data_IF_448536568246
#
_entry.id   IF_448536568246
#
_cell.length_a   1.000
_cell.length_b   1.000
_cell.length_c   1.000
_cell.angle_alpha   90.00
_cell.angle_beta   90.00
_cell.angle_gamma   90.00
#
_symmetry.space_group_name_H-M   'P 1'
#
loop_
_entity.id
_entity.type
_entity.pdbx_description
1 polymer ?
#
# COMPACT_ATOMS: atom_id res chain seq x y z
N UNK A 1 26.00 33.30 -1.20
CA UNK A 1 27.11 34.35 -1.51
C UNK A 1 27.35 34.05 -2.98
N UNK A 2 27.24 35.63 -3.59
CA UNK A 2 26.95 35.57 -5.08
C UNK A 2 28.46 35.48 -5.72
N UNK A 3 28.29 35.01 -6.53
CA UNK A 3 29.81 34.96 -7.83
C UNK A 3 30.51 36.37 -7.26
N UNK A 4 29.86 37.51 -7.64
CA UNK A 4 30.94 38.85 -7.34
C UNK A 4 31.04 38.97 -5.87
N UNK A 5 30.37 38.38 -4.92
CA UNK A 5 30.67 38.46 -3.18
C UNK A 5 32.37 37.32 -3.29
N UNK A 6 32.36 36.51 -4.08
CA UNK A 6 33.26 35.25 -4.01
C UNK A 6 34.65 36.24 -4.94
N UNK A 7 34.57 36.95 -6.14
CA UNK A 7 35.64 37.78 -6.42
C UNK A 7 35.80 39.24 -6.15
N UNK A 8 35.25 39.53 -5.41
CA UNK A 8 35.36 40.50 -4.14
C UNK A 8 36.54 40.33 -3.04
N UNK A 9 36.15 38.97 -3.19
CA UNK A 9 37.11 38.85 -1.22
C UNK A 9 38.52 38.79 -1.30
N UNK A 10 39.05 38.98 -0.07
CA UNK A 10 40.30 39.34 -0.21
C UNK A 10 40.88 38.21 0.00
N UNK A 11 42.50 38.01 -0.27
CA UNK A 11 43.07 36.50 -0.24
C UNK A 11 44.50 36.62 0.59
N UNK A 12 44.55 38.16 1.16
CA UNK A 12 45.85 38.74 1.57
C UNK A 12 45.94 39.92 2.61
N UNK A 13 46.17 40.41 3.41
CA UNK A 13 46.49 41.59 3.98
C UNK A 13 47.11 43.07 3.12
N UNK A 14 47.49 42.93 1.97
CA UNK A 14 48.08 43.44 0.34
C UNK A 14 46.62 43.95 0.00
N UNK A 15 45.32 43.24 -0.22
CA UNK A 15 44.42 44.12 -1.02
C UNK A 15 44.16 43.06 -2.04
N UNK A 16 44.91 41.83 -2.16
CA UNK A 16 44.62 41.09 -3.29
C UNK A 16 43.16 40.51 -3.45
N UNK A 17 42.40 40.72 -4.77
CA UNK A 17 41.26 39.92 -4.56
C UNK A 17 41.17 38.72 -5.16
N UNK A 18 40.24 37.76 -4.86
CA UNK A 18 39.88 36.17 -5.33
C UNK A 18 40.12 36.32 -6.99
N UNK A 19 39.49 37.52 -7.66
CA UNK A 19 39.29 37.70 -8.74
C UNK A 19 40.85 37.72 -9.11
N UNK A 20 42.03 38.34 -9.18
CA UNK A 20 43.07 38.44 -9.30
C UNK A 20 44.08 37.71 -9.63
N UNK A 21 43.38 36.33 -9.13
CA UNK A 21 44.35 35.52 -9.02
C UNK A 21 43.63 33.64 -9.12
N UNK A 22 42.22 33.87 -9.36
CA UNK A 22 41.78 32.66 -10.12
C UNK A 22 40.65 33.25 -10.59
N UNK A 23 39.71 32.37 -11.76
CA UNK A 23 38.51 32.41 -12.36
C UNK A 23 37.20 31.89 -11.41
N UNK A 24 36.60 32.69 -11.40
CA UNK A 24 35.50 32.02 -10.35
C UNK A 24 33.98 31.65 -11.11
N UNK A 25 34.29 30.06 -11.34
CA UNK A 25 33.05 29.67 -12.20
C UNK A 25 31.87 28.66 -11.96
N UNK A 26 30.96 29.08 -11.95
CA UNK A 26 29.45 28.28 -11.44
C UNK A 26 29.68 27.10 -12.60
N UNK A 27 30.71 25.94 -11.64
CA UNK A 27 30.72 24.71 -12.04
C UNK A 27 29.67 23.58 -11.54
N UNK A 28 28.72 23.12 -12.33
CA UNK A 28 28.20 21.75 -11.83
C UNK A 28 29.40 21.11 -11.08
N UNK A 29 29.16 20.40 -10.11
CA UNK A 29 29.87 19.21 -9.29
C UNK A 29 29.89 18.14 -10.50
N UNK A 30 31.80 17.60 -10.51
CA UNK A 30 31.46 16.61 -11.07
C UNK A 30 30.22 15.26 -10.73
N UNK A 31 29.84 14.77 -11.80
CA UNK A 31 28.74 13.42 -10.79
C UNK A 31 29.48 12.08 -10.31
N UNK A 32 29.44 12.29 -8.90
CA UNK A 32 29.73 11.13 -8.52
C UNK A 32 29.25 10.00 -8.36
N UNK A 33 27.92 9.97 -9.40
CA UNK A 33 27.29 8.81 -9.71
C UNK A 33 26.27 9.05 -11.18
N UNK A 34 25.82 8.34 -11.81
CA UNK A 34 25.38 8.26 -13.12
C UNK A 34 23.75 7.54 -12.52
N UNK A 35 22.52 8.12 -13.45
CA UNK A 35 21.36 7.60 -13.06
C UNK A 35 20.90 7.40 -14.67
N UNK A 36 20.86 6.09 -14.96
CA UNK A 36 19.83 5.75 -16.49
C UNK A 36 18.82 5.18 -16.12
N UNK A 37 18.01 5.42 -17.30
CA UNK A 37 16.70 4.69 -17.58
C UNK A 37 16.43 4.01 -18.97
N UNK A 38 16.72 2.54 -19.79
CA UNK A 38 17.18 2.69 -21.13
C UNK A 38 18.08 2.97 -21.53
N UNK A 39 19.36 3.54 -21.12
CA UNK A 39 20.42 3.53 -21.77
C UNK A 39 20.30 5.40 -21.41
N UNK A 40 19.37 6.15 -21.40
CA UNK A 40 18.96 7.50 -21.35
C UNK A 40 19.53 7.99 -20.19
N UNK A 41 20.11 9.39 -19.87
CA UNK A 41 20.31 10.28 -18.79
C UNK A 41 19.19 9.99 -17.90
N UNK A 42 18.74 10.13 -16.51
CA UNK A 42 17.54 10.10 -15.89
C UNK A 42 18.37 10.80 -14.49
N UNK A 43 16.92 11.75 -14.07
CA UNK A 43 17.17 11.84 -12.91
C UNK A 43 15.54 11.38 -12.02
N UNK A 44 16.24 10.73 -10.73
CA UNK A 44 14.99 9.94 -10.05
C UNK A 44 15.27 10.71 -9.24
N UNK A 45 13.47 10.76 -8.70
CA UNK A 45 12.88 11.60 -7.51
C UNK A 45 12.65 10.41 -6.47
N UNK A 46 12.65 10.51 -5.18
CA UNK A 46 11.91 9.57 -4.48
C UNK A 46 10.85 10.31 -3.52
N UNK A 47 9.93 9.74 -3.29
CA UNK A 47 8.22 9.92 -2.90
C UNK A 47 8.08 9.24 -1.35
N UNK A 48 8.16 9.96 -0.46
CA UNK A 48 7.95 9.38 0.53
C UNK A 48 7.12 9.77 1.04
N UNK A 49 5.73 9.22 2.05
CA UNK A 49 4.65 9.36 2.65
C UNK A 49 5.03 9.76 4.06
N UNK A 50 4.27 10.57 4.34
CA UNK A 50 4.32 11.43 6.04
C UNK A 50 3.44 9.87 7.03
N UNK A 51 4.17 10.07 7.98
CA UNK A 51 4.04 9.15 8.89
C UNK A 51 2.35 8.97 9.10
N UNK A 52 1.67 8.14 9.25
CA UNK A 52 0.15 8.12 9.75
C UNK A 52 -0.82 8.20 8.12
N UNK A 53 -0.06 8.25 7.19
CA UNK A 53 -0.64 8.98 5.62
C UNK A 53 -1.08 7.63 5.09
N UNK A 54 -1.90 7.62 4.68
CA UNK A 54 -2.59 6.14 3.45
C UNK A 54 -1.85 6.30 1.90
N UNK A 55 -1.01 5.23 1.49
CA UNK A 55 0.06 5.22 0.94
C UNK A 55 -0.50 4.93 -0.71
N UNK A 56 -1.88 4.68 -0.43
CA UNK A 56 -2.74 4.24 -1.95
C UNK A 56 -3.16 5.84 -1.85
N UNK A 57 -3.75 6.92 -1.28
CA UNK A 57 -4.10 8.18 -1.88
C UNK A 57 -2.50 8.81 -1.51
N UNK A 58 -1.50 8.92 -0.98
CA UNK A 58 -0.63 9.80 -1.69
C UNK A 58 -0.17 9.32 -3.16
N UNK A 59 0.06 8.16 -3.66
CA UNK A 59 0.61 7.61 -5.09
C UNK A 59 -0.27 8.51 -5.73
N UNK A 60 -2.34 8.63 -5.72
CA UNK A 60 -3.09 9.18 -6.58
C UNK A 60 -2.96 10.48 -6.39
N UNK A 61 -2.55 11.10 -5.55
CA UNK A 61 -1.54 12.84 -5.42
C UNK A 61 -0.94 12.69 -6.30
N UNK A 62 0.41 11.85 -6.25
CA UNK A 62 1.44 11.91 -6.96
C UNK A 62 1.16 11.94 -8.51
N UNK A 63 0.19 10.97 -8.70
CA UNK A 63 -0.37 10.50 -10.32
C UNK A 63 -0.81 12.11 -10.48
N UNK A 64 -1.91 12.78 -10.03
CA UNK A 64 -2.47 13.61 -10.36
C UNK A 64 -1.46 14.73 -10.47
N UNK A 65 -0.34 15.13 -9.95
CA UNK A 65 1.01 16.42 -9.79
C UNK A 65 1.87 15.71 -11.36
N UNK A 66 1.97 14.51 -11.15
CA UNK A 66 2.68 13.96 -12.76
C UNK A 66 1.83 14.68 -13.82
N UNK A 67 0.84 14.01 -13.91
CA UNK A 67 -0.34 14.25 -15.14
C UNK A 67 -0.14 15.93 -15.20
N UNK A 68 0.07 16.95 -14.42
CA UNK A 68 -0.48 18.33 -14.42
C UNK A 68 0.89 18.78 -15.03
N UNK A 69 2.63 17.95 -14.47
CA UNK A 69 3.92 18.26 -14.74
C UNK A 69 3.56 17.73 -16.55
N UNK A 70 3.30 16.94 -16.79
CA UNK A 70 3.40 16.26 -18.05
C UNK A 70 2.88 16.96 -19.27
N UNK A 71 2.04 17.91 -18.58
CA UNK A 71 1.07 18.63 -19.41
C UNK A 71 2.18 20.21 -20.21
N UNK A 72 2.80 20.55 -18.70
CA UNK A 72 3.52 21.30 -19.21
C UNK A 72 4.34 21.52 -20.04
N UNK A 73 4.24 22.90 -20.65
CA UNK A 73 4.78 23.04 -22.30
C UNK A 73 6.29 23.43 -21.77
N UNK A 74 6.58 23.71 -20.68
CA UNK A 74 8.03 24.44 -20.13
C UNK A 74 9.03 23.02 -20.04
N UNK A 75 8.10 21.79 -20.11
CA UNK A 75 9.03 20.87 -19.91
C UNK A 75 9.13 19.39 -21.20
N UNK A 76 8.38 19.76 -21.94
CA UNK A 76 8.57 19.64 -23.08
C UNK A 76 10.10 19.22 -23.45
N UNK A 77 9.97 17.42 -24.34
CA UNK A 77 11.29 17.11 -24.36
C UNK A 77 11.48 16.24 -23.63
N UNK A 78 10.78 15.82 -21.55
CA UNK A 78 11.47 15.26 -20.69
C UNK A 78 10.58 14.28 -20.01
N UNK A 79 11.00 13.22 -20.61
CA UNK A 79 9.89 12.08 -20.23
C UNK A 79 10.05 11.49 -18.85
N UNK A 80 8.75 11.70 -17.83
CA UNK A 80 8.44 11.77 -16.85
C UNK A 80 8.08 10.14 -16.15
N UNK A 81 8.80 9.35 -16.00
CA UNK A 81 8.38 7.84 -15.67
C UNK A 81 7.80 7.37 -14.27
N UNK A 82 6.85 6.44 -13.85
CA UNK A 82 6.84 6.35 -12.40
C UNK A 82 7.53 4.68 -12.93
N UNK A 83 8.60 5.01 -11.74
CA UNK A 83 9.89 3.68 -11.95
C UNK A 83 8.96 2.69 -11.34
N UNK A 84 8.84 3.24 -9.65
CA UNK A 84 8.04 1.97 -9.09
C UNK A 84 6.97 2.72 -8.27
N UNK A 85 6.00 1.94 -7.83
CA UNK A 85 4.65 2.17 -6.92
C UNK A 85 4.24 1.43 -5.83
N UNK A 86 4.34 1.70 -4.34
CA UNK A 86 4.31 0.66 -3.64
C UNK A 86 2.76 0.81 -3.52
N UNK A 87 1.95 1.71 -4.16
CA UNK A 87 0.16 1.46 -4.06
C UNK A 87 -0.31 0.57 -5.11
N UNK A 88 0.42 0.38 -6.12
CA UNK A 88 -0.02 -0.58 -7.05
C UNK A 88 0.07 -2.21 -6.28
N UNK A 89 1.63 -1.88 -6.03
CA UNK A 89 1.72 -3.82 -5.44
C UNK A 89 0.56 -3.90 -4.01
N UNK A 90 0.09 -2.94 -3.24
CA UNK A 90 -0.98 -2.88 -2.27
C UNK A 90 -2.19 -3.46 -2.96
N UNK A 91 -2.57 -2.25 -3.86
CA UNK A 91 -4.13 -2.96 -4.08
C UNK A 91 -3.52 -4.05 -5.23
N UNK A 92 -3.01 -4.52 -5.77
CA UNK A 92 -3.04 -5.82 -6.61
C UNK A 92 -3.06 -7.33 -5.36
N UNK A 93 -2.54 -6.56 -4.20
CA UNK A 93 -2.45 -7.70 -3.20
C UNK A 93 -4.02 -7.92 -2.39
N UNK A 94 -4.22 -6.41 -2.31
CA UNK A 94 -6.10 -6.43 -2.07
C UNK A 94 -6.45 -7.20 -3.19
N UNK A 95 -6.85 -6.96 -4.16
CA UNK A 95 -7.18 -7.40 -5.16
C UNK A 95 -7.48 -8.78 -5.25
N UNK A 96 -6.21 -9.31 -4.84
CA UNK A 96 -5.50 -10.71 -5.14
C UNK A 96 -6.30 -12.07 -3.47
N UNK A 97 -6.11 -10.96 -2.46
CA UNK A 97 -7.29 -11.32 -1.39
C UNK A 97 -8.34 -11.34 -1.17
N UNK A 98 -8.61 -10.49 -1.75
CA UNK A 98 -10.16 -10.00 -2.14
C UNK A 98 -10.58 -11.39 -3.27
N UNK A 99 -9.94 -11.60 -4.15
CA UNK A 99 -10.31 -13.11 -5.29
C UNK A 99 -10.12 -14.19 -4.52
N UNK A 100 -9.14 -14.62 -3.96
CA UNK A 100 -9.04 -15.64 -2.95
C UNK A 100 -9.80 -15.79 -1.95
N UNK A 101 -10.84 -15.14 -1.51
CA UNK A 101 -11.36 -15.00 -0.44
C UNK A 101 -13.02 -15.36 -1.06
N UNK A 102 -13.40 -14.84 -2.04
CA UNK A 102 -14.27 -14.95 -2.59
C UNK A 102 -14.41 -16.60 -3.45
N UNK A 103 -13.06 -17.23 -3.80
CA UNK A 103 -13.58 -18.25 -4.49
C UNK A 103 -12.95 -18.91 -2.95
N UNK A 104 -12.52 -18.83 -1.99
CA UNK A 104 -12.50 -19.81 -0.84
C UNK A 104 -13.85 -19.78 -0.23
N UNK A 105 -15.00 -18.58 -0.55
CA UNK A 105 -16.30 -18.45 0.38
C UNK A 105 -17.27 -19.57 -0.59
N UNK A 106 -17.17 -19.33 -2.27
CA UNK A 106 -17.95 -19.89 -2.86
C UNK A 106 -17.64 -21.57 -2.97
N UNK A 107 -16.46 -21.89 -2.57
CA UNK A 107 -16.38 -23.33 -2.44
C UNK A 107 -16.27 -23.40 -1.70
N UNK A 108 -16.35 -22.89 -0.17
CA UNK A 108 -16.83 -23.02 1.40
C UNK A 108 -18.20 -23.07 1.69
N UNK A 109 -19.06 -22.81 0.55
CA UNK A 109 -21.14 -22.54 0.47
C UNK A 109 -21.36 -24.03 -0.01
N UNK A 110 -20.35 -24.25 -1.03
CA UNK A 110 -20.57 -25.48 -2.30
C UNK A 110 -20.49 -26.88 -0.96
N UNK A 111 -19.74 -27.09 -0.44
CA UNK A 111 -19.68 -27.90 0.68
C UNK A 111 -20.56 -28.12 1.45
N UNK A 112 -20.86 -27.14 2.37
CA UNK A 112 -21.68 -26.30 3.18
C UNK A 112 -23.42 -27.11 3.26
N UNK A 113 -23.36 -26.30 1.12
CA UNK A 113 -24.67 -26.93 0.57
C UNK A 113 -24.96 -28.41 0.29
N UNK A 114 -24.02 -28.99 0.04
CA UNK A 114 -23.82 -30.90 0.07
C UNK A 114 -24.05 -31.26 1.40
N UNK A 115 -23.48 -30.82 2.03
CA UNK A 115 -23.38 -31.25 3.72
C UNK A 115 -24.81 -31.23 4.25
N UNK A 116 -25.05 -29.90 4.57
CA UNK A 116 -27.16 -29.71 4.58
C UNK A 116 -27.82 -30.30 3.94
N UNK A 117 -28.09 -29.85 2.28
CA UNK A 117 -28.65 -30.41 1.54
C UNK A 117 -30.14 -29.28 1.53
N UNK A 118 -29.81 -28.02 2.28
CA UNK A 118 -30.74 -27.04 2.60
C UNK A 118 -29.84 -25.20 2.36
N UNK A 119 -30.71 -25.08 1.41
CA UNK A 119 -30.12 -23.52 1.41
C UNK A 119 -30.12 -22.79 2.13
N UNK A 120 -31.64 -22.57 3.27
CA UNK A 120 -31.31 -21.84 3.89
C UNK A 120 -30.87 -21.81 4.90
N UNK A 121 -30.60 -23.11 5.60
CA UNK A 121 -29.40 -23.32 6.78
C UNK A 121 -27.99 -23.17 6.23
N UNK A 122 -27.66 -23.00 4.98
CA UNK A 122 -26.62 -22.81 4.37
C UNK A 122 -26.05 -21.67 4.36
N UNK A 123 -26.92 -20.76 4.07
CA UNK A 123 -26.96 -19.18 4.15
C UNK A 123 -26.99 -18.58 5.44
N UNK A 124 -27.35 -19.38 6.60
CA UNK A 124 -27.06 -18.92 7.94
C UNK A 124 -25.98 -19.07 8.09
N UNK A 125 -24.89 -20.42 8.20
CA UNK A 125 -23.96 -20.33 8.82
C UNK A 125 -22.83 -19.85 7.65
N UNK A 126 -23.01 -19.57 6.31
CA UNK A 126 -22.40 -19.00 5.66
C UNK A 126 -21.86 -17.39 5.86
N UNK A 127 -23.08 -16.50 6.05
CA UNK A 127 -22.89 -14.96 7.02
C UNK A 127 -22.91 -15.32 8.23
N UNK A 128 -22.60 -16.02 8.96
CA UNK A 128 -22.26 -16.14 10.31
C UNK A 128 -21.08 -15.80 10.09
N UNK A 129 -19.95 -16.73 9.08
CA UNK A 129 -19.09 -16.65 9.35
C UNK A 129 -18.01 -15.11 8.91
N UNK A 130 -18.74 -14.58 8.12
CA UNK A 130 -17.79 -13.10 7.73
C UNK A 130 -18.31 -11.74 8.96
N UNK A 131 -19.64 -12.27 9.75
CA UNK A 131 -20.11 -11.17 10.48
C UNK A 131 -19.45 -11.17 11.48
N UNK A 132 -18.72 -12.85 11.92
CA UNK A 132 -18.13 -12.77 12.94
C UNK A 132 -16.76 -12.78 12.98
N UNK A 133 -15.61 -12.72 11.59
CA UNK A 133 -14.71 -11.91 11.29
C UNK A 133 -14.74 -10.31 11.56
N UNK A 134 -16.00 -9.83 10.64
CA UNK A 134 -16.06 -8.21 11.10
C UNK A 134 -15.85 -8.01 12.57
N UNK A 135 -17.10 -8.50 13.22
CA UNK A 135 -17.36 -8.18 14.79
C UNK A 135 -15.46 -8.17 15.87
N UNK A 136 -15.08 -9.26 15.28
CA UNK A 136 -13.88 -9.56 16.36
C UNK A 136 -12.47 -8.15 16.07
N UNK A 137 -12.60 -8.01 14.27
CA UNK A 137 -11.97 -6.83 13.98
C UNK A 137 -12.55 -5.40 14.58
N UNK A 138 -13.85 -5.33 14.69
CA UNK A 138 -14.33 -3.78 15.26
C UNK A 138 -13.63 -3.93 16.74
N UNK A 139 -13.47 -5.32 17.32
CA UNK A 139 -13.58 -5.52 18.80
C UNK A 139 -12.01 -5.27 18.89
N UNK A 140 -11.11 -5.40 18.16
CA UNK A 140 -9.50 -5.26 17.86
C UNK A 140 -9.64 -3.66 17.53
N UNK A 141 -10.56 -2.96 17.02
CA UNK A 141 -10.41 -1.68 16.79
C UNK A 141 -10.12 -1.16 18.68
N UNK A 142 -11.66 -1.11 18.80
CA UNK A 142 -12.45 -0.69 20.27
C UNK A 142 -11.35 -0.61 21.61
N UNK A 143 -10.86 -2.27 21.06
CA UNK A 143 -9.57 -2.22 21.97
C UNK A 143 -8.21 -1.55 21.71
N UNK A 144 -8.06 -1.02 20.75
CA UNK A 144 -6.62 -0.50 20.67
C UNK A 144 -5.41 -1.22 20.04
N UNK A 145 -5.90 -2.60 19.37
CA UNK A 145 -5.33 -3.76 19.31
C UNK A 145 -5.04 -3.76 17.82
N UNK A 146 -3.80 -4.08 17.21
CA UNK A 146 -3.62 -3.83 15.52
C UNK A 146 -3.91 -5.62 15.50
N UNK A 147 -4.39 -5.67 14.39
CA UNK A 147 -4.24 -7.10 13.51
C UNK A 147 -2.81 -7.34 13.10
N UNK A 148 -2.01 -8.33 14.18
CA UNK A 148 -0.57 -9.03 13.75
C UNK A 148 -0.94 -9.97 13.63
N UNK A 149 0.32 -11.24 13.34
CA UNK A 149 0.55 -12.54 13.49
C UNK A 149 -0.40 -13.14 14.42
N UNK A 150 0.05 -13.19 15.43
CA UNK A 150 -1.13 -13.96 17.04
C UNK A 150 -2.26 -13.57 17.08
N UNK A 151 -2.41 -12.50 16.75
CA UNK A 151 -4.48 -12.27 16.83
C UNK A 151 -5.00 -12.52 15.70
N UNK A 152 -4.33 -12.65 14.32
CA UNK A 152 -4.67 -13.40 13.27
C UNK A 152 -5.11 -15.21 13.22
N UNK A 153 -4.12 -15.43 14.23
CA UNK A 153 -4.11 -17.09 14.57
C UNK A 153 -4.97 -17.15 15.08
N UNK A 154 -4.66 -16.10 16.57
CA UNK A 154 -6.45 -16.56 17.88
C UNK A 154 -8.17 -16.35 16.43
N UNK A 155 -8.18 -14.77 15.71
CA UNK A 155 -9.15 -14.85 15.03
C UNK A 155 -9.33 -16.38 13.65
N UNK A 156 -8.57 -16.97 13.17
CA UNK A 156 -8.48 -18.00 12.54
C UNK A 156 -8.73 -19.62 13.62
N UNK A 157 -8.24 -19.52 14.77
CA UNK A 157 -8.92 -20.28 16.02
C UNK A 157 -10.33 -20.58 15.89
N UNK A 158 -10.64 -18.89 16.40
CA UNK A 158 -12.09 -18.96 16.83
C UNK A 158 -13.31 -18.89 15.80
N UNK A 159 -12.48 -18.57 14.05
CA UNK A 159 -13.18 -19.22 12.91
C UNK A 159 -13.88 -20.51 12.54
N UNK A 160 -12.76 -21.52 13.19
CA UNK A 160 -12.94 -22.68 12.95
C UNK A 160 -13.89 -23.50 13.69
N UNK A 161 -13.91 -22.94 15.73
CA UNK A 161 -14.76 -23.41 16.56
C UNK A 161 -16.05 -22.74 16.50
N UNK A 162 -16.43 -21.73 15.50
CA UNK A 162 -17.81 -21.11 15.47
C UNK A 162 -18.11 -21.68 14.31
N UNK A 163 -17.66 -22.55 13.56
CA UNK A 163 -18.20 -23.09 12.15
C UNK A 163 -18.49 -24.49 12.58
N UNK A 164 -18.09 -25.44 13.34
CA UNK A 164 -18.30 -26.48 13.82
C UNK A 164 -19.47 -26.27 14.60
N UNK A 165 -19.63 -25.48 15.88
CA UNK A 165 -20.74 -25.07 16.69
C UNK A 165 -21.41 -24.90 15.72
N UNK A 166 -21.96 -24.05 15.08
CA UNK A 166 -22.82 -23.64 13.93
C UNK A 166 -23.56 -24.52 13.12
N UNK A 167 -22.76 -25.89 13.07
CA UNK A 167 -22.84 -26.84 12.02
C UNK A 167 -23.50 -28.07 12.95
N UNK A 168 -22.97 -28.07 14.12
CA UNK A 168 -24.21 -28.71 15.04
C UNK A 168 -25.36 -28.32 15.62
N UNK A 169 -25.54 -27.62 15.93
CA UNK A 169 -26.68 -26.81 16.09
C UNK A 169 -27.54 -26.86 14.78
N UNK A 170 -27.22 -26.28 13.56
CA UNK A 170 -27.76 -26.84 12.59
C UNK A 170 -28.17 -28.37 12.40
N UNK A 171 -27.14 -28.76 12.55
CA UNK A 171 -27.63 -30.51 12.33
C UNK A 171 -28.46 -31.19 13.38
N UNK A 172 -28.65 -30.73 14.46
CA UNK A 172 -29.31 -30.87 15.56
C UNK A 172 -31.16 -30.64 15.71
N UNK A 173 -31.24 -28.83 14.88
CA UNK A 173 -32.63 -28.83 14.41
C UNK A 173 -33.06 -29.55 13.48
N UNK A 174 -32.54 -29.78 12.21
CA UNK A 174 -32.67 -30.46 11.28
C UNK A 174 -33.22 -31.85 11.18
N UNK A 175 -32.22 -32.39 12.27
CA UNK A 175 -32.49 -34.20 13.20
C UNK A 175 -34.09 -33.90 14.01
N UNK A 176 -34.36 -32.96 14.44
CA UNK A 176 -35.30 -32.67 15.05
C UNK A 176 -36.58 -32.92 14.21
N UNK A 177 -36.54 -32.10 13.17
CA UNK A 177 -37.78 -31.39 11.96
C UNK A 177 -37.62 -33.01 11.55
N UNK A 178 -37.24 -33.51 10.84
CA UNK A 178 -37.38 -35.04 10.70
C UNK A 178 -37.43 -36.12 11.56
N UNK A 179 -37.79 -35.97 13.03
CA UNK A 179 -37.87 -37.01 13.78
C UNK A 179 -39.49 -36.79 14.48
N UNK A 180 -40.20 -35.41 13.72
CA UNK A 180 -41.49 -35.25 14.43
C UNK A 180 -42.29 -34.99 13.46
#
# INVERSE_FOLDING_TARGET
RSIDELEAMQVNDAGVRLSDVAEIVYAEPVPNYYRRINGESAIAFEIQKASGANIVDVSRRVEHVLEDIRQDPSLAGVDVVLFFDQADEITASLKGLLQSGLFGSLLAIAILLVFLRNFRSTAVVGAAIPISVVGACVYLFIANRTLNVLTMMGLMLAVGMLVDNAIVVLESIHRRQEKG
#
